data_IF_611326871121
#
_entry.id   IF_611326871121
#
_cell.length_a   1.000
_cell.length_b   1.000
_cell.length_c   1.000
_cell.angle_alpha   90.00
_cell.angle_beta   90.00
_cell.angle_gamma   90.00
#
_symmetry.space_group_name_H-M   'P 1'
#
loop_
_entity.id
_entity.type
_entity.pdbx_description
1 polymer ?
#
# COMPACT_ATOMS: atom_id res chain seq x y z
N UNK A 1 -20.36 -21.93 -59.95
CA UNK A 1 -19.40 -22.15 -61.46
C UNK A 1 -19.01 -20.83 -61.77
N UNK A 2 -17.92 -20.45 -62.42
CA UNK A 2 -17.08 -19.09 -63.05
C UNK A 2 -18.82 -18.85 -64.36
N UNK A 3 -19.26 -17.78 -63.15
CA UNK A 3 -20.02 -16.91 -64.26
C UNK A 3 -19.64 -15.72 -65.12
N UNK A 4 -20.09 -15.69 -66.21
CA UNK A 4 -19.20 -14.60 -67.17
C UNK A 4 -20.73 -13.77 -67.24
N UNK A 5 -20.61 -12.23 -67.05
CA UNK A 5 -21.25 -11.64 -67.19
C UNK A 5 -20.83 -10.26 -68.60
N UNK A 6 -21.75 -9.92 -69.64
CA UNK A 6 -21.00 -9.55 -70.71
C UNK A 6 -21.63 -7.95 -70.29
N UNK A 7 -21.16 -7.13 -69.77
CA UNK A 7 -22.01 -5.70 -69.59
C UNK A 7 -22.34 -4.91 -71.46
N UNK A 8 -23.43 -4.72 -71.64
CA UNK A 8 -23.26 -4.29 -73.22
C UNK A 8 -23.27 -2.38 -73.14
N UNK A 9 -22.48 -1.86 -73.45
CA UNK A 9 -22.05 -0.38 -73.41
C UNK A 9 -22.75 -0.05 -74.38
N UNK A 10 -24.09 1.21 -74.58
CA UNK A 10 -24.88 1.34 -75.58
C UNK A 10 -24.57 2.83 -76.20
N UNK A 11 -24.70 3.10 -77.28
CA UNK A 11 -24.00 4.44 -77.86
C UNK A 11 -22.33 4.26 -78.18
N UNK A 12 -21.60 3.96 -77.97
CA UNK A 12 -20.43 3.41 -78.00
C UNK A 12 -20.53 2.62 -80.14
N UNK A 13 -19.29 3.15 -80.80
CA UNK A 13 -18.88 2.64 -81.75
C UNK A 13 -18.85 0.93 -81.90
N UNK A 14 -19.78 0.30 -82.88
CA UNK A 14 -19.72 -0.76 -83.24
C UNK A 14 -18.72 -1.36 -83.57
N UNK A 15 -18.44 -2.69 -82.54
CA UNK A 15 -17.27 -3.43 -82.03
C UNK A 15 -17.01 -4.81 -83.43
N UNK A 16 -15.77 -4.66 -84.20
CA UNK A 16 -15.37 -5.13 -85.25
C UNK A 16 -15.12 -6.16 -85.38
N UNK A 17 -15.05 -7.57 -85.86
CA UNK A 17 -14.32 -8.43 -86.23
C UNK A 17 -12.96 -8.53 -85.52
N UNK A 18 -12.72 -9.44 -85.03
CA UNK A 18 -11.07 -9.34 -84.08
C UNK A 18 -10.73 -8.40 -82.85
N UNK A 19 -12.00 -8.13 -82.70
CA UNK A 19 -11.73 -6.74 -81.24
C UNK A 19 -11.96 -7.51 -79.71
N UNK A 20 -11.04 -7.19 -79.19
CA UNK A 20 -10.89 -7.98 -77.64
C UNK A 20 -11.66 -7.58 -76.81
N UNK A 21 -12.44 -7.51 -75.86
CA UNK A 21 -13.11 -7.21 -74.31
C UNK A 21 -12.13 -7.10 -73.33
N UNK A 22 -12.17 -6.00 -72.89
CA UNK A 22 -11.43 -5.69 -71.27
C UNK A 22 -12.15 -6.45 -70.30
N UNK A 23 -11.40 -7.14 -69.87
CA UNK A 23 -12.20 -8.75 -68.86
C UNK A 23 -11.58 -7.84 -67.06
N UNK A 24 -12.33 -8.03 -66.60
CA UNK A 24 -12.09 -7.44 -64.68
C UNK A 24 -12.99 -8.68 -63.98
N UNK A 25 -12.08 -9.21 -62.99
CA UNK A 25 -12.34 -9.97 -62.35
C UNK A 25 -13.30 -9.33 -60.81
N UNK A 26 -14.86 -9.04 -61.13
CA UNK A 26 -15.12 -9.42 -59.31
C UNK A 26 -15.17 -10.22 -58.36
N UNK A 27 -14.81 -9.64 -57.65
CA UNK A 27 -14.94 -10.71 -56.90
C UNK A 27 -16.03 -11.72 -56.38
N UNK A 28 -16.80 -12.53 -56.03
CA UNK A 28 -17.83 -12.80 -55.50
C UNK A 28 -18.08 -12.81 -54.36
N UNK A 29 -19.38 -12.70 -53.75
CA UNK A 29 -19.29 -12.32 -52.19
C UNK A 29 -18.58 -13.73 -51.34
N UNK A 30 -18.73 -15.02 -51.56
CA UNK A 30 -19.01 -16.14 -50.64
C UNK A 30 -17.14 -16.01 -50.78
N UNK A 31 -16.42 -15.51 -51.38
CA UNK A 31 -14.84 -15.22 -51.02
C UNK A 31 -14.91 -14.25 -50.08
N UNK A 32 -15.72 -13.25 -49.96
CA UNK A 32 -15.38 -12.41 -48.76
C UNK A 32 -16.02 -13.03 -47.19
N UNK A 33 -17.05 -13.70 -47.87
CA UNK A 33 -17.46 -14.77 -46.31
C UNK A 33 -16.35 -15.43 -45.57
N UNK A 34 -15.71 -16.13 -46.96
CA UNK A 34 -14.77 -17.13 -46.61
C UNK A 34 -13.45 -16.78 -46.02
N UNK A 35 -13.50 -15.11 -46.89
CA UNK A 35 -12.06 -14.13 -46.08
C UNK A 35 -12.20 -13.84 -45.13
N UNK A 36 -13.28 -13.66 -44.06
CA UNK A 36 -13.70 -13.37 -42.73
C UNK A 36 -13.83 -14.29 -41.87
N UNK A 37 -14.17 -15.71 -42.37
CA UNK A 37 -14.24 -16.94 -41.52
C UNK A 37 -12.79 -17.06 -40.38
N UNK A 38 -12.14 -16.70 -41.29
CA UNK A 38 -10.56 -17.17 -40.87
C UNK A 38 -9.93 -16.13 -40.01
N UNK A 39 -10.30 -14.77 -40.00
CA UNK A 39 -9.91 -14.04 -39.08
C UNK A 39 -10.93 -14.10 -37.70
N UNK A 40 -12.12 -14.23 -37.76
CA UNK A 40 -12.79 -14.37 -36.43
C UNK A 40 -12.73 -16.12 -35.53
N UNK A 41 -12.46 -16.90 -36.68
CA UNK A 41 -11.97 -18.34 -35.69
C UNK A 41 -10.47 -17.61 -35.74
N UNK A 42 -9.60 -17.12 -35.74
CA UNK A 42 -8.05 -16.95 -34.98
C UNK A 42 -8.46 -16.03 -33.88
N UNK A 43 -9.42 -14.93 -33.85
CA UNK A 43 -9.96 -14.20 -32.78
C UNK A 43 -10.36 -14.86 -31.49
N UNK A 44 -11.20 -15.96 -32.29
CA UNK A 44 -11.78 -16.99 -30.99
C UNK A 44 -10.30 -17.57 -30.36
N UNK A 45 -10.03 -17.69 -31.20
CA UNK A 45 -8.36 -19.12 -30.39
C UNK A 45 -7.90 -17.87 -29.48
N UNK A 46 -7.66 -16.50 -29.48
CA UNK A 46 -6.87 -15.85 -29.10
C UNK A 46 -7.73 -15.55 -28.09
N UNK A 47 -8.61 -15.32 -27.54
CA UNK A 47 -10.07 -15.21 -26.25
C UNK A 47 -9.61 -16.39 -25.63
N UNK A 48 -9.91 -17.71 -26.21
CA UNK A 48 -9.77 -18.89 -25.37
C UNK A 48 -8.54 -19.07 -24.84
N UNK A 49 -7.40 -18.57 -25.74
CA UNK A 49 -6.25 -19.17 -24.87
C UNK A 49 -6.08 -18.03 -23.29
N UNK A 50 -6.77 -16.44 -23.69
CA UNK A 50 -6.62 -15.47 -22.80
C UNK A 50 -7.35 -16.02 -21.38
N UNK A 51 -8.53 -16.19 -21.65
CA UNK A 51 -9.83 -16.70 -20.58
C UNK A 51 -9.18 -18.67 -19.99
N UNK A 52 -7.98 -19.47 -20.82
CA UNK A 52 -7.62 -20.52 -19.96
C UNK A 52 -6.38 -19.36 -19.38
N UNK A 53 -5.56 -18.80 -19.75
CA UNK A 53 -4.43 -18.57 -18.83
C UNK A 53 -4.78 -17.48 -17.93
N UNK A 54 -5.78 -16.64 -17.96
CA UNK A 54 -7.10 -15.97 -16.73
C UNK A 54 -6.96 -17.14 -15.56
N UNK A 55 -7.93 -18.50 -16.35
CA UNK A 55 -8.53 -19.40 -15.37
C UNK A 55 -7.00 -20.00 -14.43
N UNK A 56 -5.94 -20.20 -15.56
CA UNK A 56 -4.51 -20.61 -14.73
C UNK A 56 -4.23 -19.55 -13.40
N UNK A 57 -3.77 -18.51 -13.96
CA UNK A 57 -3.83 -17.40 -12.91
C UNK A 57 -4.70 -17.54 -11.48
N UNK A 58 -5.75 -17.25 -11.56
CA UNK A 58 -6.95 -17.34 -11.06
C UNK A 58 -6.73 -18.87 -10.14
N UNK A 59 -6.36 -19.91 -10.36
CA UNK A 59 -5.85 -20.84 -10.03
C UNK A 59 -4.60 -21.00 -9.10
N UNK A 60 -3.94 -19.96 -9.54
CA UNK A 60 -2.73 -19.86 -8.60
C UNK A 60 -3.51 -19.30 -7.29
N UNK A 61 -3.89 -18.21 -7.16
CA UNK A 61 -4.29 -17.48 -5.96
C UNK A 61 -5.02 -18.14 -5.35
N UNK A 62 -6.11 -19.16 -5.60
CA UNK A 62 -7.24 -19.81 -5.27
C UNK A 62 -6.38 -21.23 -4.47
N UNK A 63 -5.28 -21.44 -5.19
CA UNK A 63 -4.51 -22.50 -5.18
C UNK A 63 -4.15 -23.00 -3.17
N UNK A 64 -4.19 -24.47 -2.43
CA UNK A 64 -3.90 -24.71 -1.69
C UNK A 64 -2.70 -24.05 -0.83
N UNK A 65 -1.71 -23.66 -1.65
CA UNK A 65 -0.42 -23.30 -1.40
C UNK A 65 -0.72 -21.53 -0.90
N UNK A 66 -0.89 -20.67 -2.15
CA UNK A 66 -1.42 -19.31 -1.22
C UNK A 66 -2.28 -19.55 -0.61
N UNK A 67 -3.25 -20.18 -0.43
CA UNK A 67 -4.08 -20.26 0.53
C UNK A 67 -3.70 -20.30 2.20
N UNK A 68 -2.89 -21.10 2.34
CA UNK A 68 -1.97 -21.60 3.36
C UNK A 68 -0.95 -20.26 3.36
N UNK A 69 -0.32 -19.74 2.96
CA UNK A 69 0.66 -18.58 3.08
C UNK A 69 -0.31 -16.97 3.40
N UNK A 70 -1.22 -16.93 2.55
CA UNK A 70 -2.32 -15.73 3.40
C UNK A 70 -2.65 -16.12 4.71
N UNK A 71 -3.42 -17.51 4.57
CA UNK A 71 -3.42 -17.23 6.40
C UNK A 71 -2.68 -17.14 7.43
N UNK A 72 -1.22 -18.04 7.57
CA UNK A 72 -0.34 -17.91 7.71
C UNK A 72 -0.13 -16.20 8.46
N UNK A 73 -0.01 -15.34 6.85
CA UNK A 73 0.48 -14.20 7.08
C UNK A 73 -0.53 -13.54 7.89
N UNK A 74 -1.96 -13.69 7.88
CA UNK A 74 -2.98 -12.87 8.46
C UNK A 74 -2.68 -13.62 9.89
N UNK A 75 -2.91 -14.45 10.29
CA UNK A 75 -2.03 -14.99 11.89
C UNK A 75 -1.04 -14.48 12.57
N UNK A 76 0.10 -14.30 11.40
CA UNK A 76 1.48 -13.39 12.04
C UNK A 76 0.99 -11.99 12.36
N UNK A 77 0.21 -11.48 10.99
CA UNK A 77 -0.65 -10.39 11.55
C UNK A 77 -0.90 -10.13 12.83
N UNK A 78 -1.92 -10.85 12.86
CA UNK A 78 -2.86 -11.11 14.31
C UNK A 78 -2.09 -10.98 15.48
N UNK A 79 -1.10 -12.02 15.57
CA UNK A 79 0.18 -11.91 16.58
C UNK A 79 0.53 -10.47 16.69
N UNK A 80 1.37 -9.94 15.43
CA UNK A 80 1.86 -8.70 15.51
C UNK A 80 1.25 -7.43 16.09
N UNK A 81 -0.15 -7.39 15.77
CA UNK A 81 -1.23 -6.44 16.13
C UNK A 81 -1.33 -6.81 18.31
N UNK A 82 -1.51 -8.08 18.69
CA UNK A 82 -1.54 -8.42 19.97
C UNK A 82 -0.11 -7.87 20.82
N UNK A 83 0.97 -8.18 19.44
CA UNK A 83 2.42 -7.78 20.90
C UNK A 83 2.71 -6.45 20.70
N UNK A 84 1.72 -5.60 19.56
CA UNK A 84 1.97 -4.26 19.92
C UNK A 84 1.32 -3.24 20.56
N UNK A 85 -0.03 -4.01 21.44
CA UNK A 85 -1.03 -3.41 21.78
C UNK A 85 -0.42 -3.74 23.53
N UNK A 86 0.35 -5.11 23.86
CA UNK A 86 0.78 -5.25 24.79
C UNK A 86 2.09 -4.58 25.18
N UNK A 87 2.90 -4.17 24.23
CA UNK A 87 4.04 -2.94 24.14
C UNK A 87 3.09 -1.89 24.42
N UNK A 88 1.91 -1.44 24.18
CA UNK A 88 1.81 -0.45 24.07
C UNK A 88 0.94 -0.51 25.71
N UNK A 89 0.35 -1.18 26.17
CA UNK A 89 -0.02 -1.52 27.52
C UNK A 89 1.39 -1.45 28.88
N UNK A 90 2.26 -1.73 28.11
CA UNK A 90 3.61 -1.89 28.85
C UNK A 90 4.05 -0.58 29.04
N UNK A 91 4.46 0.25 27.78
CA UNK A 91 4.74 1.47 27.82
C UNK A 91 3.80 2.41 28.25
N UNK A 92 2.65 2.08 28.18
CA UNK A 92 1.62 3.58 29.23
C UNK A 92 1.75 3.07 30.54
N UNK A 93 1.62 2.08 30.99
CA UNK A 93 1.93 1.56 32.62
C UNK A 93 4.00 1.63 32.99
N UNK A 94 4.75 2.18 32.59
CA UNK A 94 6.14 2.38 32.48
C UNK A 94 6.01 3.91 32.48
N UNK A 95 4.97 4.64 31.45
CA UNK A 95 5.05 5.78 31.54
C UNK A 95 3.83 6.52 32.92
N UNK A 96 3.12 5.96 33.77
CA UNK A 96 2.12 6.32 34.77
C UNK A 96 2.84 6.20 35.55
N UNK A 97 3.67 4.94 35.85
CA UNK A 97 4.59 4.64 37.15
C UNK A 97 5.64 5.65 37.04
N UNK A 98 5.96 5.83 36.45
CA UNK A 98 7.59 6.96 35.96
C UNK A 98 7.36 8.00 36.31
N UNK A 99 6.12 8.86 35.36
CA UNK A 99 6.04 10.09 35.52
C UNK A 99 5.74 10.88 37.12
N UNK A 100 5.13 10.13 38.10
CA UNK A 100 5.25 10.90 39.46
C UNK A 100 6.51 10.99 39.96
N UNK A 101 7.59 9.70 39.91
CA UNK A 101 8.49 9.83 40.07
C UNK A 101 9.82 10.59 39.74
N UNK A 102 9.36 10.91 38.26
CA UNK A 102 10.50 11.83 37.25
C UNK A 102 10.00 13.03 37.64
N UNK A 103 8.43 13.83 37.64
CA UNK A 103 7.82 14.73 38.15
C UNK A 103 8.69 14.98 39.86
N UNK A 104 8.63 14.62 40.76
CA UNK A 104 9.44 14.65 41.89
C UNK A 104 11.02 14.81 41.74
N UNK A 105 11.64 14.18 41.42
CA UNK A 105 13.01 14.59 40.69
C UNK A 105 13.33 15.51 40.15
N UNK A 106 12.35 15.92 39.13
CA UNK A 106 12.53 17.31 38.54
C UNK A 106 12.27 18.41 39.69
N UNK A 107 11.64 18.54 40.45
CA UNK A 107 11.38 19.06 41.65
C UNK A 107 12.67 19.31 42.83
N UNK A 108 12.73 18.22 42.85
CA UNK A 108 13.84 18.37 43.93
C UNK A 108 15.12 18.85 43.34
N UNK A 109 15.81 18.72 42.26
CA UNK A 109 16.40 18.98 41.36
C UNK A 109 16.29 20.91 40.84
N UNK A 110 14.96 21.27 40.91
CA UNK A 110 15.03 22.91 41.15
C UNK A 110 15.08 23.38 42.65
N UNK A 111 14.61 22.77 43.25
CA UNK A 111 14.83 22.92 44.69
C UNK A 111 16.84 22.77 45.70
N UNK A 112 16.97 21.99 44.94
CA UNK A 112 18.48 21.56 45.13
C UNK A 112 19.02 22.97 43.93
N UNK A 113 19.26 23.25 42.60
CA UNK A 113 19.57 24.12 41.77
C UNK A 113 18.88 25.59 42.89
N UNK A 114 17.82 25.69 43.20
CA UNK A 114 17.48 27.45 44.00
C UNK A 114 17.98 27.21 44.97
N UNK A 115 18.36 26.41 46.27
CA UNK A 115 19.14 26.15 47.37
C UNK A 115 20.68 26.59 47.38
N UNK A 116 21.09 26.37 46.03
CA UNK A 116 22.30 26.18 45.64
C UNK A 116 22.85 28.01 45.40
N UNK A 117 22.27 28.20 44.51
CA UNK A 117 22.07 29.41 43.87
C UNK A 117 22.13 30.70 45.04
N UNK A 118 21.27 30.45 45.95
CA UNK A 118 21.15 31.13 47.50
C UNK A 118 22.32 30.99 47.88
N UNK A 119 22.61 30.02 48.68
CA UNK A 119 24.55 29.36 48.74
C UNK A 119 25.06 29.90 48.47
N UNK A 120 25.59 30.48 47.23
CA UNK A 120 26.62 31.03 46.13
C UNK A 120 26.66 32.36 46.31
N UNK A 121 24.79 33.12 46.25
CA UNK A 121 24.57 34.48 46.13
C UNK A 121 24.96 35.03 47.69
N UNK A 122 24.81 34.06 48.43
CA UNK A 122 25.28 34.44 50.07
C UNK A 122 26.40 34.19 50.61
N UNK A 123 27.22 33.20 50.45
CA UNK A 123 28.43 32.66 50.82
C UNK A 123 29.69 32.39 50.10
N UNK A 124 29.49 32.64 48.35
CA UNK A 124 30.06 32.29 47.25
C UNK A 124 31.46 33.27 47.50
N UNK A 125 31.61 34.64 47.80
CA UNK A 125 32.82 35.43 47.79
C UNK A 125 33.38 35.16 49.54
N UNK A 126 32.92 34.44 50.26
CA UNK A 126 33.23 34.14 51.62
C UNK A 126 34.25 33.05 51.20
N UNK A 127 34.27 31.84 50.72
CA UNK A 127 34.97 30.80 50.10
C UNK A 127 35.96 30.71 49.39
N UNK A 128 37.72 31.38 50.08
CA UNK A 128 38.39 31.16 48.93
C UNK A 128 39.09 29.89 48.37
N UNK A 129 38.32 28.85 48.78
CA UNK A 129 38.58 27.64 47.87
C UNK A 129 37.30 27.17 46.88
N UNK A 130 36.21 28.37 46.56
CA UNK A 130 35.32 27.44 46.03
C UNK A 130 35.59 28.24 44.29
N UNK A 131 35.65 27.23 43.37
CA UNK A 131 35.31 27.72 42.05
C UNK A 131 33.74 27.83 41.79
N UNK A 132 33.06 29.29 42.26
CA UNK A 132 31.91 29.69 41.80
C UNK A 132 31.45 29.67 40.93
N UNK A 133 32.56 30.51 39.73
CA UNK A 133 32.19 29.48 38.09
C UNK A 133 31.58 28.45 37.45
N UNK A 134 32.75 27.06 38.25
CA UNK A 134 32.11 25.98 37.73
C UNK A 134 30.92 25.51 38.76
N UNK A 135 30.66 26.05 39.75
CA UNK A 135 29.45 25.77 40.20
C UNK A 135 28.00 26.26 39.80
N UNK A 136 28.14 27.28 39.11
CA UNK A 136 27.19 28.11 38.47
C UNK A 136 27.06 27.29 37.22
N UNK A 137 28.24 26.92 36.26
CA UNK A 137 27.41 26.35 35.09
C UNK A 137 27.44 24.82 35.42
N UNK A 138 27.56 24.54 36.83
CA UNK A 138 26.51 23.32 37.18
C UNK A 138 25.50 22.83 37.42
N UNK A 139 25.18 23.98 37.56
CA UNK A 139 23.51 24.44 38.28
C UNK A 139 22.64 24.42 36.71
N UNK A 140 23.45 25.75 35.60
CA UNK A 140 22.83 25.88 34.61
C UNK A 140 22.12 24.41 33.92
N UNK A 141 23.61 23.52 33.82
CA UNK A 141 23.71 22.42 33.06
C UNK A 141 22.77 21.84 33.62
N UNK A 142 22.40 21.56 35.13
CA UNK A 142 21.48 20.44 35.74
C UNK A 142 20.02 21.18 35.37
N UNK A 143 19.96 22.22 35.43
CA UNK A 143 18.47 22.97 35.37
C UNK A 143 18.05 22.71 33.89
N UNK A 144 19.04 22.95 32.78
CA UNK A 144 19.08 22.68 31.45
C UNK A 144 18.74 20.90 30.96
N UNK A 145 19.16 20.21 31.70
CA UNK A 145 18.39 18.86 31.59
C UNK A 145 17.27 18.53 32.31
N UNK A 146 17.19 18.80 33.35
CA UNK A 146 15.86 18.73 34.04
C UNK A 146 14.39 19.84 32.74
N UNK A 147 14.66 20.51 32.40
CA UNK A 147 13.81 20.78 30.83
C UNK A 147 13.73 20.47 29.61
N UNK A 148 15.17 19.50 29.34
CA UNK A 148 14.41 18.72 28.74
C UNK A 148 14.18 17.49 28.67
N UNK A 149 13.72 16.65 30.32
CA UNK A 149 13.48 15.53 30.37
C UNK A 149 12.06 15.67 30.75
N UNK A 150 11.54 16.99 31.22
CA UNK A 150 10.51 17.27 31.15
C UNK A 150 9.78 18.10 30.12
N UNK A 151 10.27 17.96 28.33
CA UNK A 151 10.16 18.04 27.06
C UNK A 151 9.79 16.64 26.77
N UNK A 152 10.44 16.14 26.92
CA UNK A 152 10.67 14.42 26.43
C UNK A 152 9.55 13.59 27.16
N UNK A 153 9.05 13.79 28.15
CA UNK A 153 7.83 13.66 29.00
C UNK A 153 6.43 14.14 28.47
N UNK A 154 6.14 15.42 28.34
CA UNK A 154 5.27 15.61 28.14
C UNK A 154 4.89 15.04 26.29
N UNK A 155 6.28 14.97 25.53
CA UNK A 155 6.04 15.05 24.01
C UNK A 155 5.27 13.70 24.35
N UNK A 156 6.18 12.67 24.76
CA UNK A 156 5.20 11.07 24.85
C UNK A 156 3.78 11.17 25.22
N UNK A 157 3.15 11.81 26.09
CA UNK A 157 2.12 12.08 26.70
C UNK A 157 1.38 12.53 25.56
N UNK A 158 2.01 13.83 24.83
CA UNK A 158 0.92 14.06 23.74
C UNK A 158 0.87 13.58 22.61
N UNK A 159 1.19 11.67 22.87
CA UNK A 159 1.66 11.64 21.58
C UNK A 159 2.57 11.30 20.25
N UNK A 160 3.44 12.37 20.75
CA UNK A 160 5.01 12.70 20.00
C UNK A 160 5.77 11.25 19.81
N UNK A 161 6.52 11.47 19.04
CA UNK A 161 7.98 10.20 18.96
C UNK A 161 7.04 9.04 18.84
N UNK A 162 7.93 7.76 18.10
CA UNK A 162 7.08 6.56 18.37
C UNK A 162 6.90 6.06 19.35
N UNK A 163 7.31 6.10 20.32
CA UNK A 163 6.95 5.92 21.67
C UNK A 163 5.48 6.11 21.82
N UNK A 164 5.30 7.38 22.17
CA UNK A 164 3.78 8.41 21.74
C UNK A 164 2.76 8.03 21.10
N UNK A 165 3.18 7.70 19.86
CA UNK A 165 2.19 7.78 18.94
C UNK A 165 1.78 5.71 18.88
N UNK A 166 2.66 4.99 19.68
CA UNK A 166 2.17 3.29 20.10
C UNK A 166 1.13 3.41 20.98
N UNK A 167 1.76 4.32 22.20
CA UNK A 167 0.98 4.31 23.47
C UNK A 167 -0.38 5.16 23.01
N UNK A 168 -0.56 5.54 22.18
CA UNK A 168 -1.93 6.36 22.27
C UNK A 168 -2.46 6.50 20.82
N UNK A 169 -2.39 5.95 20.13
CA UNK A 169 -3.18 4.93 18.43
C UNK A 169 -4.03 4.08 18.66
N UNK A 170 -4.92 4.36 19.50
CA UNK A 170 -6.13 3.17 19.31
C UNK A 170 -6.54 2.81 17.95
N UNK A 171 -6.74 3.89 17.11
CA UNK A 171 -7.33 3.83 15.95
C UNK A 171 -6.48 2.86 15.58
N UNK A 172 -5.01 3.07 15.47
CA UNK A 172 -4.13 1.91 14.42
C UNK A 172 -4.64 0.28 15.03
N UNK A 173 -4.60 -0.05 15.85
CA UNK A 173 -5.14 -1.01 16.72
C UNK A 173 -6.46 -1.39 15.91
N UNK A 174 -7.36 -0.81 16.26
CA UNK A 174 -8.63 -0.71 15.30
C UNK A 174 -8.69 -1.67 14.36
N UNK A 175 -7.94 -0.30 13.53
CA UNK A 175 -8.67 -0.61 11.59
C UNK A 175 -7.49 -1.60 11.30
N UNK A 176 -6.57 -2.06 12.24
CA UNK A 176 -5.40 -3.25 11.81
C UNK A 176 -6.06 -4.87 12.31
N UNK A 177 -7.07 -4.52 13.23
CA UNK A 177 -7.85 -5.83 13.32
C UNK A 177 -8.68 -5.83 12.85
N UNK A 178 -9.59 -4.47 12.45
CA UNK A 178 -11.04 -4.36 11.29
C UNK A 178 -10.47 -5.48 9.99
N UNK A 179 -9.08 -4.56 8.82
CA UNK A 179 -8.45 -5.00 7.83
C UNK A 179 -8.29 -6.81 8.68
N UNK A 180 -7.58 -7.20 9.02
CA UNK A 180 -7.18 -8.55 9.31
C UNK A 180 -8.70 -9.29 8.83
N UNK A 181 -9.66 -8.77 9.77
CA UNK A 181 -10.92 -9.53 9.30
C UNK A 181 -11.90 -9.72 8.57
N UNK A 182 -11.40 -8.38 7.78
CA UNK A 182 -11.93 -7.68 6.58
C UNK A 182 -11.04 -9.18 5.29
N UNK A 183 -10.38 -9.18 5.42
CA UNK A 183 -8.65 -10.09 4.76
C UNK A 183 -9.30 -11.69 4.99
N UNK A 184 -9.76 -12.01 5.95
CA UNK A 184 -10.24 -13.42 6.50
C UNK A 184 -11.54 -13.46 5.76
N UNK A 185 -12.43 -12.40 5.84
CA UNK A 185 -13.47 -12.78 5.04
C UNK A 185 -13.35 -13.00 3.34
N UNK A 186 -12.61 -11.94 2.83
CA UNK A 186 -12.58 -11.87 1.33
C UNK A 186 -11.56 -13.47 1.32
N UNK A 187 -11.00 -13.75 1.54
CA UNK A 187 -10.26 -15.07 1.03
C UNK A 187 -11.43 -16.33 1.54
N UNK A 188 -12.17 -16.46 2.64
CA UNK A 188 -13.67 -17.23 2.40
C UNK A 188 -14.32 -16.90 1.10
N UNK A 189 -14.72 -15.72 1.16
CA UNK A 189 -15.32 -15.60 -0.07
C UNK A 189 -14.67 -15.64 -1.27
N UNK A 190 -13.31 -15.72 -2.13
CA UNK A 190 -12.26 -16.23 -2.67
C UNK A 190 -12.77 -17.79 -2.66
N UNK A 191 -12.95 -18.47 -1.83
CA UNK A 191 -12.78 -20.23 -1.82
C UNK A 191 -14.22 -20.02 -2.28
N UNK A 192 -15.16 -19.85 -1.46
CA UNK A 192 -16.51 -19.90 -2.22
C UNK A 192 -17.29 -19.70 -3.37
N UNK A 193 -17.09 -18.50 -3.49
CA UNK A 193 -17.36 -17.56 -5.18
C UNK A 193 -15.82 -17.32 -5.90
N UNK A 194 -14.80 -18.21 -6.47
CA UNK A 194 -13.59 -17.91 -7.27
C UNK A 194 -14.32 -17.43 -8.22
N UNK A 195 -15.60 -17.47 -9.18
CA UNK A 195 -15.61 -16.80 -10.43
C UNK A 195 -15.86 -15.07 -10.20
N UNK A 196 -16.28 -14.28 -8.94
CA UNK A 196 -16.70 -13.16 -8.56
C UNK A 196 -15.38 -12.19 -9.27
N UNK A 197 -14.75 -12.75 -8.46
CA UNK A 197 -12.84 -12.28 -9.05
C UNK A 197 -12.28 -12.09 -9.92
N UNK A 198 -13.02 -13.10 -11.01
CA UNK A 198 -12.25 -13.04 -12.39
C UNK A 198 -13.14 -12.38 -13.69
N UNK A 199 -12.59 -11.10 -13.50
CA UNK A 199 -13.21 -10.27 -14.86
C UNK A 199 -12.55 -10.64 -16.11
N UNK A 200 -13.27 -11.02 -16.81
CA UNK A 200 -13.27 -11.78 -18.18
C UNK A 200 -13.42 -10.27 -19.22
N UNK A 201 -12.28 -9.67 -19.81
CA UNK A 201 -12.52 -8.56 -20.18
C UNK A 201 -12.20 -9.24 -21.48
N UNK A 202 -12.94 -9.27 -22.54
CA UNK A 202 -13.00 -9.55 -24.13
C UNK A 202 -12.14 -8.38 -25.07
N UNK A 203 -11.80 -7.20 -24.54
CA UNK A 203 -11.66 -6.35 -25.17
C UNK A 203 -10.09 -5.62 -24.80
N UNK A 204 -9.42 -6.01 -25.02
CA UNK A 204 -7.51 -5.80 -24.80
C UNK A 204 -6.42 -5.78 -25.25
N UNK A 205 -6.64 -4.50 -25.83
CA UNK A 205 -5.22 -3.86 -27.03
C UNK A 205 -4.45 -4.27 -27.96
N UNK A 206 -4.48 -3.40 -28.95
CA UNK A 206 -3.72 -4.21 -30.15
C UNK A 206 -2.63 -2.89 -29.74
N UNK A 207 -1.58 -3.39 -29.71
CA UNK A 207 0.26 -3.09 -29.97
C UNK A 207 0.34 -3.18 -31.48
N UNK A 208 0.32 -2.14 -31.56
CA UNK A 208 0.70 -1.33 -33.13
C UNK A 208 2.24 -1.43 -32.62
N UNK A 209 2.91 -1.99 -33.49
CA UNK A 209 4.47 -1.94 -34.21
C UNK A 209 5.02 -3.11 -34.49
#
# INVERSE_FOLDING_TARGET
GKEMRINLAYGQPMAKDGDTLAGAFQLSMMNNISSQVGPVKDQLQVVLKRVDSLMINAKSITDAENQAAIRSLLFNLNRTVTSLEGTSRSANSLMANNDPRVQKMLDNANLATISAKTAIDKYGKVADEVDVKKLNNTIDKLSLTADKLNSVISGIQNGEGSLGKITKDEELYRNLNESSQNLNKLILDLKENPKRYLNFSVFGKNSSN
#
